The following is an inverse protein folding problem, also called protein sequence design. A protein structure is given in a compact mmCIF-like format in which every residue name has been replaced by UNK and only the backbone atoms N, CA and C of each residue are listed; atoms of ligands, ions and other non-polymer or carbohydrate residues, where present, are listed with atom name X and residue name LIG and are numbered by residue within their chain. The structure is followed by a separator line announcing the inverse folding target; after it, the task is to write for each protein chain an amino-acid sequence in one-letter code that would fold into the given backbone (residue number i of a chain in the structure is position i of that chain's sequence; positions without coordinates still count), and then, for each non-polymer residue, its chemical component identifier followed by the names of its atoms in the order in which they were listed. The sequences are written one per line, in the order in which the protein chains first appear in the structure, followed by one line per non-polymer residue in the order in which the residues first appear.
data_IF_869759282005
#
_entry.id   IF_869759282005
#
_cell.length_a   1.000
_cell.length_b   1.000
_cell.length_c   1.000
_cell.angle_alpha   90.00
_cell.angle_beta   90.00
_cell.angle_gamma   90.00
#
_symmetry.space_group_name_H-M   'P 1'
#
loop_
_entity.id
_entity.type
_entity.pdbx_description
1 polymer ?
#
# COMPACT_ATOMS: atom_id res chain seq x y z
N UNK A 1 -11.00 -23.51 23.23
CA UNK A 1 -11.82 -22.49 22.80
C UNK A 1 -11.63 -21.37 22.10
N UNK A 2 -11.33 -21.18 20.59
CA UNK A 2 -11.12 -20.97 19.64
C UNK A 2 -11.68 -18.83 19.76
N UNK A 3 -10.75 -18.11 20.12
CA UNK A 3 -11.52 -16.68 20.06
C UNK A 3 -11.64 -16.30 18.78
N UNK A 4 -12.67 -16.51 18.47
CA UNK A 4 -12.75 -16.00 17.30
C UNK A 4 -12.41 -14.24 17.23
N UNK A 5 -10.73 -13.91 16.66
CA UNK A 5 -10.26 -12.87 16.66
C UNK A 5 -11.14 -12.06 15.74
N UNK A 6 -12.06 -11.10 15.84
CA UNK A 6 -12.64 -10.90 14.54
C UNK A 6 -11.84 -9.61 13.93
N UNK A 7 -11.84 -10.13 12.35
CA UNK A 7 -11.17 -9.56 11.52
C UNK A 7 -11.91 -8.20 11.84
N UNK A 8 -10.66 -7.07 11.93
CA UNK A 8 -11.44 -6.03 11.90
C UNK A 8 -11.11 -5.42 10.55
N UNK A 9 -12.28 -5.07 9.65
CA UNK A 9 -11.57 -4.75 8.52
C UNK A 9 -12.20 -3.16 8.71
N UNK A 10 -11.18 -1.83 8.14
CA UNK A 10 -10.74 -0.65 7.74
C UNK A 10 -11.16 -0.30 6.55
N UNK A 11 -12.25 0.46 6.32
CA UNK A 11 -12.63 1.40 5.25
C UNK A 11 -11.70 3.03 4.86
N UNK A 12 -11.14 2.49 4.07
CA UNK A 12 -10.48 4.25 3.73
C UNK A 12 -10.89 4.85 2.31
N UNK A 13 -11.22 5.58 2.34
CA UNK A 13 -11.79 6.37 1.16
C UNK A 13 -10.76 7.56 0.44
N UNK A 14 -9.78 6.96 -0.54
CA UNK A 14 -8.94 7.57 -1.29
C UNK A 14 -8.86 9.21 -2.06
N UNK A 15 -10.44 9.51 -2.14
CA UNK A 15 -10.74 10.58 -3.16
C UNK A 15 -10.01 11.34 -2.45
N UNK A 16 -9.41 12.48 -3.22
CA UNK A 16 -8.77 13.66 -2.52
C UNK A 16 -7.39 13.48 -1.85
N UNK A 17 -6.91 12.54 -1.40
CA UNK A 17 -6.15 12.22 -0.10
C UNK A 17 -4.94 11.85 -1.15
N UNK A 18 -3.62 12.90 -0.57
CA UNK A 18 -2.36 12.34 -0.80
C UNK A 18 -1.43 11.03 -0.83
N UNK A 19 -1.51 10.29 -2.05
CA UNK A 19 -0.78 9.15 -2.62
C UNK A 19 0.04 8.76 -0.83
N UNK A 20 0.87 9.70 -0.91
CA UNK A 20 2.06 9.27 0.71
C UNK A 20 1.46 9.44 1.68
N UNK A 21 0.22 10.39 2.30
CA UNK A 21 -0.21 10.20 3.46
C UNK A 21 -1.37 8.98 3.62
N UNK A 22 -1.97 9.23 2.19
CA UNK A 22 -2.80 7.22 2.22
C UNK A 22 -1.73 6.02 2.61
N UNK A 23 -1.17 6.19 1.89
CA UNK A 23 0.16 4.98 2.38
C UNK A 23 0.44 5.09 3.64
N UNK A 24 0.52 5.79 4.45
CA UNK A 24 1.05 5.69 5.45
C UNK A 24 -0.25 5.39 6.59
N UNK A 25 -1.02 5.84 6.51
CA UNK A 25 -2.36 5.54 6.82
C UNK A 25 -2.39 4.04 6.68
N UNK A 26 -3.06 3.30 5.45
CA UNK A 26 -2.86 2.07 5.21
C UNK A 26 -1.50 1.59 5.78
N UNK A 27 -1.26 1.99 6.09
CA UNK A 27 0.38 0.54 6.39
C UNK A 27 0.06 1.11 8.24
N UNK A 28 -0.23 2.39 8.67
CA UNK A 28 -0.45 2.20 9.83
C UNK A 28 -1.76 0.85 10.62
N UNK A 29 -2.40 1.53 9.67
CA UNK A 29 -3.93 0.34 10.21
C UNK A 29 -3.60 -1.21 10.01
N UNK A 30 -2.49 -1.62 8.62
CA UNK A 30 -2.08 -3.15 8.75
C UNK A 30 -1.13 -3.49 9.52
N UNK A 31 -0.76 -2.67 10.23
CA UNK A 31 0.24 -2.98 11.54
C UNK A 31 -0.22 -3.55 12.87
N UNK A 32 -1.82 -2.81 12.67
CA UNK A 32 -2.37 -2.75 14.10
C UNK A 32 -1.98 -1.21 15.06
N UNK A 33 -0.65 -1.26 14.73
CA UNK A 33 -0.17 0.20 15.10
C UNK A 33 -0.53 1.08 16.18
N UNK A 34 -2.17 1.20 15.42
CA UNK A 34 -2.82 2.07 16.27
C UNK A 34 -4.04 1.66 17.58
N UNK A 35 -3.41 -0.39 17.96
CA UNK A 35 -4.29 -1.06 18.80
C UNK A 35 -3.49 -0.62 19.97
N UNK A 36 -4.11 -0.77 21.14
CA UNK A 36 -3.53 -0.97 22.32
C UNK A 36 -2.39 -2.27 22.55
N UNK A 37 -2.64 -3.45 22.19
CA UNK A 37 -1.66 -4.22 21.81
C UNK A 37 -0.58 -4.78 20.87
N UNK A 38 -0.41 -3.29 20.40
CA UNK A 38 0.45 -3.95 19.58
C UNK A 38 1.85 -4.15 19.77
N UNK A 39 2.49 -5.17 18.66
CA UNK A 39 3.59 -5.70 19.07
C UNK A 39 4.32 -5.98 17.61
N UNK A 40 5.68 -5.22 17.54
CA UNK A 40 6.05 -5.58 16.80
C UNK A 40 6.25 -6.95 15.62
N UNK A 41 6.67 -7.71 16.21
CA UNK A 41 6.99 -9.17 15.70
C UNK A 41 5.19 -10.39 15.43
N UNK A 42 4.61 -9.44 16.13
CA UNK A 42 3.21 -10.03 15.77
C UNK A 42 2.39 -9.77 14.52
N UNK A 43 1.98 -10.27 13.81
CA UNK A 43 0.98 -10.32 12.87
C UNK A 43 -0.29 -9.54 13.25
N UNK A 44 -0.71 -8.32 13.15
CA UNK A 44 -2.55 -8.32 13.50
C UNK A 44 -3.21 -8.79 13.03
N UNK A 45 -3.39 -9.46 12.23
CA UNK A 45 -4.57 -10.07 11.02
C UNK A 45 -5.33 -8.61 10.85
N UNK A 46 -5.09 -7.25 10.90
CA UNK A 46 -6.07 -6.26 10.42
C UNK A 46 -6.42 -6.09 9.16
N UNK A 47 -7.08 -5.91 8.57
CA UNK A 47 -7.16 -6.24 7.12
C UNK A 47 -7.87 -4.33 6.63
N UNK A 48 -7.60 -3.88 5.83
CA UNK A 48 -8.01 -2.56 5.21
C UNK A 48 -8.83 -3.30 3.37
N UNK A 49 -9.89 -2.34 3.33
CA UNK A 49 -10.27 -1.80 2.02
C UNK A 49 -10.31 -0.48 1.99
N UNK A 50 -9.38 -0.30 0.68
CA UNK A 50 -9.86 1.18 0.25
C UNK A 50 -10.16 1.24 -1.28
N UNK A 51 -11.15 2.41 -1.05
CA UNK A 51 -11.75 3.04 -2.61
C UNK A 51 -11.67 3.54 -2.87
N UNK A 52 -12.36 3.78 -4.25
CA UNK A 52 -12.08 5.24 -4.79
C UNK A 52 -9.88 5.62 -5.67
N UNK A 53 -9.42 4.47 -5.65
CA UNK A 53 -8.22 4.78 -5.76
C UNK A 53 -7.71 5.89 -7.15
N UNK A 54 -8.61 5.61 -7.68
CA UNK A 54 -8.31 6.13 -9.33
C UNK A 54 -8.64 7.79 -8.69
N UNK A 55 -8.92 8.21 -7.81
CA UNK A 55 -9.64 9.43 -7.27
C UNK A 55 -8.38 10.35 -6.55
N UNK A 56 -7.18 9.20 -6.04
CA UNK A 56 -5.70 9.85 -5.57
C UNK A 56 -5.14 11.28 -6.16
N UNK A 57 -5.11 11.94 -4.59
CA UNK A 57 -4.21 13.12 -5.05
C UNK A 57 -2.83 12.74 -5.33
N UNK A 58 -2.01 13.60 -6.37
CA UNK A 58 -0.45 14.01 -6.62
C UNK A 58 -0.29 15.24 -6.30
N UNK A 59 0.78 15.38 -5.59
CA UNK A 59 0.92 16.82 -5.25
C UNK A 59 2.60 17.12 -5.79
N UNK A 60 2.36 18.21 -6.08
CA UNK A 60 3.28 18.77 -7.12
C UNK A 60 3.63 18.04 -8.55
N UNK A 61 4.82 17.75 -9.01
CA UNK A 61 5.04 17.44 -10.45
C UNK A 61 5.07 15.42 -10.55
N UNK A 62 4.78 14.96 -9.21
CA UNK A 62 5.37 13.67 -9.38
C UNK A 62 4.24 13.08 -10.24
N UNK A 63 2.87 13.13 -10.31
CA UNK A 63 2.38 12.31 -11.80
C UNK A 63 3.09 11.90 -12.89
N UNK A 64 3.92 13.43 -13.38
CA UNK A 64 4.34 13.72 -14.59
C UNK A 64 6.03 13.27 -14.50
N UNK A 65 6.53 13.25 -13.10
CA UNK A 65 7.94 13.16 -13.37
C UNK A 65 8.57 11.47 -12.91
N UNK A 66 7.59 11.13 -11.21
CA UNK A 66 7.82 10.31 -10.77
C UNK A 66 8.01 8.88 -11.93
N UNK A 67 9.07 8.12 -11.78
CA UNK A 67 9.54 6.85 -12.70
C UNK A 67 10.07 5.95 -11.45
N UNK A 68 9.54 4.46 -11.81
CA UNK A 68 9.85 3.52 -11.29
C UNK A 68 10.70 2.64 -12.10
N UNK A 69 11.56 2.00 -11.53
CA UNK A 69 12.83 1.44 -11.70
C UNK A 69 12.60 -0.21 -11.51
N UNK A 70 12.54 -1.20 -13.26
CA UNK A 70 13.05 -2.57 -12.37
C UNK A 70 13.99 -3.30 -12.82
N UNK A 71 14.91 -4.06 -12.99
CA UNK A 71 15.91 -5.04 -13.16
C UNK A 71 15.59 -6.37 -13.24
N UNK A 72 15.82 -6.74 -14.44
CA UNK A 72 15.32 -8.18 -14.85
C UNK A 72 16.89 -9.19 -14.41
N UNK A 73 17.95 -8.32 -13.75
CA UNK A 73 18.97 -9.65 -13.80
C UNK A 73 20.07 -9.17 -14.40
N UNK A 74 19.90 -9.03 -16.18
CA UNK A 74 20.42 -9.03 -16.82
C UNK A 74 20.78 -8.11 -17.34
N UNK A 75 22.11 -7.81 -17.97
CA UNK A 75 22.89 -7.30 -18.88
C UNK A 75 21.98 -5.86 -19.46
N UNK A 76 21.93 -4.55 -19.63
CA UNK A 76 20.05 -3.90 -19.89
C UNK A 76 19.50 -4.78 -20.10
N UNK A 77 18.79 -5.08 -19.01
CA UNK A 77 17.62 -5.04 -18.29
C UNK A 77 16.89 -4.21 -17.60
N UNK A 78 16.94 -3.05 -17.50
CA UNK A 78 16.91 -2.01 -16.54
C UNK A 78 15.63 -1.43 -17.13
N UNK A 79 14.53 -1.62 -16.76
CA UNK A 79 13.05 -1.40 -16.93
C UNK A 79 12.07 0.16 -16.20
N UNK A 80 11.90 0.57 -16.92
CA UNK A 80 11.83 2.23 -16.60
C UNK A 80 9.94 2.33 -16.79
N UNK A 81 9.17 2.69 -15.80
CA UNK A 81 7.62 2.87 -16.01
C UNK A 81 7.41 4.38 -15.37
N UNK A 82 7.01 5.10 -16.09
CA UNK A 82 6.29 6.30 -15.51
C UNK A 82 5.07 6.27 -14.80
N UNK A 83 4.73 7.19 -13.77
CA UNK A 83 3.73 6.89 -12.60
C UNK A 83 2.13 7.23 -13.22
N UNK A 84 2.38 8.10 -14.14
CA UNK A 84 0.92 8.30 -15.25
C UNK A 84 1.02 7.10 -15.72
N UNK A 85 1.60 6.37 -16.28
CA UNK A 85 1.28 5.20 -16.99
C UNK A 85 0.62 3.94 -16.30
N UNK A 86 1.38 3.93 -15.36
CA UNK A 86 1.32 3.33 -14.68
C UNK A 86 -0.19 3.24 -13.70
N UNK A 87 -0.50 4.12 -13.32
CA UNK A 87 -1.82 4.83 -12.73
C UNK A 87 -3.03 4.43 -13.90
N UNK A 88 -2.77 4.98 -15.19
CA UNK A 88 -3.72 4.99 -16.17
C UNK A 88 -3.98 3.14 -16.28
N UNK A 89 -2.81 2.59 -16.75
CA UNK A 89 -2.69 0.89 -16.48
C UNK A 89 -3.65 0.03 -15.13
N UNK A 90 -2.91 0.81 -14.07
CA UNK A 90 -3.01 -0.12 -12.86
C UNK A 90 -3.05 0.83 -12.14
N UNK A 91 -3.74 1.71 -11.71
CA UNK A 91 -4.04 2.17 -10.20
C UNK A 91 -3.92 1.77 -8.74
N UNK A 92 -4.47 0.47 -8.28
CA UNK A 92 -4.13 -0.24 -7.37
C UNK A 92 -2.86 -0.82 -7.34
N UNK A 93 -2.06 -0.71 -8.01
CA UNK A 93 -0.53 -1.52 -8.15
C UNK A 93 0.52 0.06 -7.37
N UNK A 94 -0.19 0.83 -7.95
CA UNK A 94 0.39 2.23 -7.22
C UNK A 94 0.50 2.50 -6.28
N UNK A 95 -0.90 2.43 -5.51
CA UNK A 95 -1.24 2.64 -4.06
C UNK A 95 -0.41 1.37 -2.94
N UNK A 96 -0.59 0.06 -3.72
CA UNK A 96 -0.20 -1.26 -3.31
C UNK A 96 1.71 -0.91 -3.45
N UNK A 97 2.13 -0.41 -4.01
CA UNK A 97 3.72 -0.24 -4.09
C UNK A 97 4.42 0.88 -2.98
N UNK A 98 3.35 1.84 -2.81
CA UNK A 98 3.69 3.05 -1.23
C UNK A 98 3.54 2.43 -0.27
N UNK A 99 2.26 1.55 -0.50
CA UNK A 99 1.90 0.94 0.88
C UNK A 99 3.00 -0.31 1.44
N UNK A 100 3.63 -1.08 0.52
CA UNK A 100 4.85 -2.04 0.49
C UNK A 100 6.30 -0.93 1.00
N UNK A 101 6.68 0.25 0.38
CA UNK A 101 7.67 0.98 1.02
C UNK A 101 7.52 1.45 2.47
N UNK A 102 6.21 1.11 2.64
CA UNK A 102 6.07 2.07 4.52
C UNK A 102 5.95 1.01 5.22
N UNK A 103 6.09 -0.17 4.72
CA UNK A 103 5.49 -1.17 5.78
C UNK A 103 7.47 -1.78 6.39
N UNK A 104 7.13 -2.10 7.40
CA UNK A 104 8.54 -2.85 7.56
C UNK A 104 9.47 -3.43 7.10
N UNK A 105 10.86 -3.43 7.08
CA UNK A 105 11.35 -4.69 6.17
C UNK A 105 11.60 -5.78 7.08
N UNK A 106 10.38 -7.01 7.15
CA UNK A 106 10.75 -8.01 7.69
C UNK A 106 9.75 -8.89 6.85
N UNK A 107 10.19 -10.21 7.59
CA UNK A 107 9.07 -11.33 7.05
C UNK A 107 7.53 -11.51 7.10
N UNK A 108 6.86 -10.35 7.91
CA UNK A 108 5.51 -9.93 7.84
C UNK A 108 5.32 -9.85 7.26
N UNK A 109 6.27 -8.36 6.33
CA UNK A 109 6.16 -7.50 4.91
C UNK A 109 4.64 -8.46 3.84
N UNK A 110 5.22 -9.32 3.52
CA UNK A 110 4.66 -10.42 2.53
C UNK A 110 2.98 -10.46 3.11
N UNK A 111 2.93 -10.98 3.91
CA UNK A 111 1.49 -11.27 4.59
C UNK A 111 0.78 -10.47 5.32
N UNK A 112 1.48 -9.33 5.70
CA UNK A 112 0.71 -8.26 5.81
C UNK A 112 0.38 -7.35 4.48
N UNK A 113 0.71 -7.37 3.49
CA UNK A 113 0.10 -6.86 2.31
C UNK A 113 -0.67 -7.63 1.66
N UNK A 114 -0.68 -8.73 1.94
CA UNK A 114 -1.96 -9.58 1.31
C UNK A 114 -3.25 -9.15 1.85
N UNK A 115 -3.11 -8.32 3.22
CA UNK A 115 -4.58 -8.13 3.85
C UNK A 115 -5.15 -6.65 3.36
N UNK A 116 -4.40 -6.12 2.17
CA UNK A 116 -4.28 -4.96 1.31
C UNK A 116 -5.58 -5.36 0.23
N UNK A 117 -7.14 -4.65 -0.11
CA UNK A 117 -7.19 -4.55 -0.83
C UNK A 117 -7.93 -3.27 -0.93
N UNK A 118 -7.85 -3.06 -2.95
CA UNK A 118 -8.06 -1.80 -3.68
C UNK A 118 -8.85 -2.05 -4.22
N UNK A 119 -9.85 -1.23 -4.20
CA UNK A 119 -11.05 -0.87 -5.00
C UNK A 119 -10.86 0.40 -5.95
N UNK A 120 -11.31 0.21 -7.19
CA UNK A 120 -11.01 1.36 -8.26
C UNK A 120 -12.27 2.22 -7.85
#
# INVERSE_FOLDING_TARGET
MEENKKQHVHIVDATDQPLGRLAVRVAVLLRGKDKADFRHHIDGQERVLVKNVKRIKFSGKKFSQKIYYAHSGYMGGLRKERLSALFLKRPTEVLRRAVWGMLPKNRLRSRTIKRLTIEE
#
